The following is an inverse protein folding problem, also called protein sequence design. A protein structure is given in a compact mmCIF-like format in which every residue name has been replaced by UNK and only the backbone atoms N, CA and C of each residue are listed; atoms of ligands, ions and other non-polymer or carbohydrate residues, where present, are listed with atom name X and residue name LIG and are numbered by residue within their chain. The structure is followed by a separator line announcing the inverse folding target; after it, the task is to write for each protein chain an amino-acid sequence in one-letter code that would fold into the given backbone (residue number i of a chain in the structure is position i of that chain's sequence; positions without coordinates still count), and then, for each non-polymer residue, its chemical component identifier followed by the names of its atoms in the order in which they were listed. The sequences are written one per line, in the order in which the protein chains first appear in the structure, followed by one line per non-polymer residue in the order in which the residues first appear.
data_IF_157331238364
#
_entry.id   IF_157331238364
#
_cell.length_a   1.000
_cell.length_b   1.000
_cell.length_c   1.000
_cell.angle_alpha   90.00
_cell.angle_beta   90.00
_cell.angle_gamma   90.00
#
_symmetry.space_group_name_H-M   'P 1'
#
loop_
_entity.id
_entity.type
_entity.pdbx_description
1 polymer ?
#
# COMPACT_ATOMS: atom_id res chain seq x y z
N UNK A 1 20.82 -2.31 13.79
CA UNK A 1 20.38 -1.03 12.57
C UNK A 1 21.52 -0.21 12.41
N UNK A 2 21.82 1.16 13.27
CA UNK A 2 22.71 2.13 13.32
C UNK A 2 24.03 1.75 13.92
N UNK A 3 24.36 0.38 14.63
CA UNK A 3 25.23 -0.16 15.45
C UNK A 3 26.21 -0.55 14.01
N UNK A 4 25.67 -1.02 12.93
CA UNK A 4 26.24 -1.61 11.84
C UNK A 4 26.19 -1.03 10.26
N UNK A 5 26.22 0.15 10.44
CA UNK A 5 26.80 1.18 9.59
C UNK A 5 25.96 0.95 8.20
N UNK A 6 24.47 0.36 8.09
CA UNK A 6 23.93 0.22 7.21
C UNK A 6 23.22 1.40 6.22
N UNK A 7 23.45 1.55 4.92
CA UNK A 7 23.36 2.58 4.07
C UNK A 7 21.25 1.85 3.69
N UNK A 8 20.38 3.06 4.21
CA UNK A 8 19.58 2.82 3.79
C UNK A 8 18.43 3.62 2.59
N UNK A 9 18.11 3.27 1.77
CA UNK A 9 16.82 3.89 0.51
C UNK A 9 15.87 3.99 0.75
N UNK A 10 14.79 4.59 1.14
CA UNK A 10 13.37 4.89 1.41
C UNK A 10 12.91 5.31 0.06
N UNK A 11 11.84 4.71 -0.49
CA UNK A 11 11.39 5.21 -1.65
C UNK A 11 9.86 5.58 -1.19
N UNK A 12 9.02 6.93 -1.32
CA UNK A 12 8.48 7.25 -0.65
C UNK A 12 7.30 7.76 -1.79
N UNK A 13 6.06 8.08 -1.60
CA UNK A 13 5.47 8.87 -2.74
C UNK A 13 5.20 10.29 -2.43
N UNK A 14 4.93 10.96 -3.20
CA UNK A 14 4.50 12.57 -3.70
C UNK A 14 3.81 13.28 -2.09
N UNK A 15 3.18 12.45 -1.11
CA UNK A 15 2.40 12.79 -0.21
C UNK A 15 2.87 14.22 0.38
N UNK A 16 2.40 15.21 0.75
CA UNK A 16 2.73 16.34 1.71
C UNK A 16 3.73 16.04 3.38
N UNK A 17 3.06 14.79 3.71
CA UNK A 17 4.15 14.42 4.78
C UNK A 17 5.00 13.80 4.39
N UNK A 18 5.86 13.26 3.28
CA UNK A 18 6.98 12.85 2.94
C UNK A 18 8.02 13.49 2.56
N UNK A 19 7.99 15.26 2.34
CA UNK A 19 8.75 16.08 1.96
C UNK A 19 9.76 15.86 3.20
N UNK A 20 11.14 15.97 3.03
CA UNK A 20 12.40 16.14 3.83
C UNK A 20 11.90 17.43 4.13
N UNK A 21 12.02 17.53 5.79
CA UNK A 21 12.42 19.09 6.14
C UNK A 21 13.85 18.95 6.32
N UNK A 22 14.17 20.70 5.06
CA UNK A 22 15.70 20.47 4.87
C UNK A 22 16.54 20.43 5.81
N UNK A 23 16.22 20.59 7.28
CA UNK A 23 17.45 20.63 8.37
C UNK A 23 17.68 19.26 8.66
N UNK A 24 16.67 17.84 8.55
CA UNK A 24 16.98 16.75 8.03
C UNK A 24 18.30 15.70 7.94
N UNK A 25 18.90 15.81 8.54
CA UNK A 25 20.48 15.57 7.77
C UNK A 25 20.97 14.07 7.78
N UNK A 26 19.63 13.04 7.97
CA UNK A 26 19.69 11.44 7.80
C UNK A 26 21.04 10.84 7.51
N UNK A 27 22.03 10.66 7.98
CA UNK A 27 23.44 9.84 7.70
C UNK A 27 23.91 8.46 7.32
N UNK A 28 22.32 7.80 7.22
CA UNK A 28 22.73 6.50 7.12
C UNK A 28 21.29 6.53 6.30
N UNK A 29 20.56 7.43 6.25
CA UNK A 29 19.14 6.99 5.14
C UNK A 29 19.07 7.83 4.24
N UNK A 30 18.88 7.42 2.80
CA UNK A 30 18.19 8.33 1.60
C UNK A 30 17.03 8.47 1.28
N UNK A 31 16.08 9.02 1.19
CA UNK A 31 15.08 9.51 0.85
C UNK A 31 14.86 9.51 -0.31
N UNK A 32 13.91 8.99 -1.22
CA UNK A 32 13.76 9.24 -2.40
C UNK A 32 12.20 9.32 -2.65
N UNK A 33 11.48 10.46 -3.72
CA UNK A 33 10.90 10.75 -3.34
C UNK A 33 10.28 10.40 -5.06
N UNK A 34 9.21 9.23 -5.23
CA UNK A 34 8.85 8.94 -6.84
C UNK A 34 8.08 9.42 -7.46
N UNK A 35 8.34 9.96 -8.97
CA UNK A 35 7.62 10.41 -9.61
C UNK A 35 5.98 10.63 -9.18
N UNK A 36 5.87 11.82 -9.98
CA UNK A 36 4.21 11.68 -9.73
C UNK A 36 3.53 10.69 -10.95
N UNK A 37 2.24 10.09 -10.09
CA UNK A 37 1.22 8.89 -10.74
C UNK A 37 2.34 7.69 -11.12
N UNK A 38 3.24 7.23 -10.42
CA UNK A 38 4.02 6.17 -10.51
C UNK A 38 3.78 5.15 -9.04
N UNK A 39 3.12 5.39 -8.36
CA UNK A 39 2.73 4.63 -7.11
C UNK A 39 2.39 3.57 -7.30
N UNK A 40 1.44 3.29 -8.11
CA UNK A 40 1.14 1.84 -8.58
C UNK A 40 1.55 1.20 -9.26
N UNK A 41 2.96 1.58 -9.76
CA UNK A 41 3.98 0.80 -10.67
C UNK A 41 5.04 0.60 -10.07
N UNK A 42 5.97 1.29 -9.48
CA UNK A 42 6.88 1.55 -8.77
C UNK A 42 6.79 1.64 -7.47
N UNK A 43 5.99 1.45 -6.22
CA UNK A 43 6.13 0.82 -5.43
C UNK A 43 5.68 -0.09 -4.53
N UNK A 44 6.61 -1.03 -4.32
CA UNK A 44 5.78 -2.49 -4.42
C UNK A 44 5.17 -2.66 -3.31
N UNK A 45 4.99 -1.91 -2.33
CA UNK A 45 3.61 -1.81 -1.23
C UNK A 45 2.17 -1.42 -2.21
N UNK A 46 2.28 -0.41 -2.55
CA UNK A 46 0.78 -0.91 -3.64
C UNK A 46 0.28 -2.06 -4.76
N UNK A 47 1.94 -2.02 -5.64
CA UNK A 47 1.80 -2.86 -6.62
C UNK A 47 1.55 -4.27 -6.21
N UNK A 48 2.12 -4.30 -4.87
CA UNK A 48 1.94 -6.29 -4.38
C UNK A 48 1.23 -6.00 -3.33
N UNK A 49 1.46 -5.78 -1.93
CA UNK A 49 0.82 -5.65 -1.05
C UNK A 49 -0.80 -5.75 -0.97
N UNK A 50 -1.10 -4.30 -1.02
CA UNK A 50 -2.20 -3.57 -0.91
C UNK A 50 -3.02 -4.13 -2.29
N UNK A 51 -2.31 -4.06 -3.27
CA UNK A 51 -3.01 -4.70 -4.57
C UNK A 51 -3.77 -6.37 -3.86
N UNK A 52 -3.31 -7.47 -3.88
CA UNK A 52 -3.11 -8.52 -2.87
C UNK A 52 -4.52 -8.71 -2.23
N UNK A 53 -4.38 -7.45 -1.08
CA UNK A 53 -5.03 -7.33 0.28
C UNK A 53 -6.21 -6.75 -0.09
N UNK A 54 -6.28 -5.64 -1.45
CA UNK A 54 -8.05 -5.10 -1.95
C UNK A 54 -8.49 -6.37 -3.06
N UNK A 55 -7.71 -7.20 -3.56
CA UNK A 55 -8.29 -8.38 -4.24
C UNK A 55 -9.14 -9.34 -3.29
N UNK A 56 -8.33 -9.71 -2.23
CA UNK A 56 -8.78 -10.64 -1.15
C UNK A 56 -10.36 -9.94 -0.74
N UNK A 57 -9.98 -8.84 -0.62
CA UNK A 57 -11.49 -7.67 0.00
C UNK A 57 -12.81 -7.82 -0.90
N UNK A 58 -12.24 -7.81 -2.44
CA UNK A 58 -13.40 -7.68 -3.16
C UNK A 58 -13.44 -8.92 -3.23
N UNK A 59 -12.95 -10.48 -3.16
CA UNK A 59 -13.40 -11.78 -2.99
C UNK A 59 -14.34 -11.55 -2.02
N UNK A 60 -14.42 -11.10 -0.70
CA UNK A 60 -14.81 -11.47 0.39
C UNK A 60 -16.62 -10.93 0.24
N UNK A 61 -16.36 -9.38 -0.55
CA UNK A 61 -17.75 -8.79 -0.85
C UNK A 61 -18.38 -9.61 -1.46
N UNK A 62 -17.90 -10.47 -2.46
CA UNK A 62 -18.73 -11.09 -3.71
C UNK A 62 -19.51 -12.59 -3.00
N UNK A 63 -18.08 -12.71 -2.28
CA UNK A 63 -18.92 -13.99 -1.61
C UNK A 63 -20.51 -13.69 -0.16
N UNK A 64 -20.05 -12.27 0.14
CA UNK A 64 -21.04 -12.11 0.95
C UNK A 64 -22.35 -11.76 0.48
N UNK A 65 -22.21 -10.97 -0.74
CA UNK A 65 -23.22 -10.81 -1.83
C UNK A 65 -23.69 -11.85 -2.78
N UNK A 66 -23.56 -12.74 -2.71
CA UNK A 66 -23.96 -14.17 -3.47
C UNK A 66 -24.37 -15.16 -2.30
N UNK A 67 -23.78 -14.82 -1.01
CA UNK A 67 -24.83 -15.40 -0.13
C UNK A 67 -25.60 -15.08 0.82
N UNK A 68 -25.74 -13.28 0.66
CA UNK A 68 -27.57 -12.75 1.14
C UNK A 68 -28.74 -13.02 -0.55
N UNK A 69 -27.81 -13.06 -1.62
CA UNK A 69 -28.68 -13.72 -2.60
C UNK A 69 -29.55 -15.29 -2.23
N UNK A 70 -28.51 -16.26 -2.14
CA UNK A 70 -28.79 -17.59 -1.88
C UNK A 70 -29.82 -17.33 -0.55
N UNK A 71 -29.48 -16.64 0.19
CA UNK A 71 -30.42 -16.29 2.01
C UNK A 71 -31.84 -16.05 1.14
N UNK A 72 -32.14 -14.94 0.31
CA UNK A 72 -33.49 -15.01 -0.08
C UNK A 72 -33.91 -15.76 -1.07
N UNK A 73 -33.22 -16.67 -1.67
CA UNK A 73 -33.88 -17.26 -2.79
C UNK A 73 -34.20 -18.51 -1.75
N UNK A 74 -33.44 -18.89 -0.86
CA UNK A 74 -33.65 -20.14 -0.15
C UNK A 74 -34.58 -20.22 0.90
N UNK A 75 -35.52 -19.04 1.51
CA UNK A 75 -36.49 -18.58 2.25
C UNK A 75 -37.55 -18.21 0.91
N UNK A 76 -37.89 -18.24 -0.31
CA UNK A 76 -38.64 -17.64 -0.81
C UNK A 76 -38.32 -16.46 -0.81
N UNK A 77 -39.39 -16.34 -2.06
CA UNK A 77 -40.37 -14.84 -2.39
C UNK A 77 -41.39 -15.60 -1.17
#
# INVERSE_FOLDING_TARGET
MLAEDRKVLLLVDNALPHRPDEESLLTNFKVKILPKNTTAHLQPQDAGIIASFKAKVKQRQLQNALQQIDSVISHGW
#
